data_IF_441599586361
#
_entry.id   IF_441599586361
#
_cell.length_a   1.000
_cell.length_b   1.000
_cell.length_c   1.000
_cell.angle_alpha   90.00
_cell.angle_beta   90.00
_cell.angle_gamma   90.00
#
_symmetry.space_group_name_H-M   'P 1'
#
loop_
_entity.id
_entity.type
_entity.pdbx_description
1 polymer ?
#
# COMPACT_ATOMS: atom_id res chain seq x y z
N UNK A 1 11.94 -17.37 -43.37
CA UNK A 1 10.52 -17.62 -42.28
C UNK A 1 10.80 -17.39 -41.32
N UNK A 2 10.22 -16.11 -40.83
CA UNK A 2 10.25 -15.67 -39.41
C UNK A 2 9.28 -16.34 -38.82
N UNK A 3 9.13 -17.27 -37.58
CA UNK A 3 7.88 -17.84 -36.90
C UNK A 3 7.77 -16.91 -35.79
N UNK A 4 6.58 -15.78 -35.91
CA UNK A 4 5.82 -15.45 -34.99
C UNK A 4 5.27 -15.95 -33.78
N UNK A 5 5.79 -15.81 -33.21
CA UNK A 5 5.57 -16.54 -31.75
C UNK A 5 4.41 -15.76 -31.28
N UNK A 6 2.56 -16.58 -31.65
CA UNK A 6 2.06 -16.28 -30.71
C UNK A 6 1.73 -16.40 -29.29
N UNK A 7 2.34 -15.13 -28.43
CA UNK A 7 2.08 -15.22 -27.10
C UNK A 7 0.37 -15.48 -26.81
N UNK A 8 -0.02 -16.43 -26.63
CA UNK A 8 -1.33 -16.34 -25.29
C UNK A 8 -1.44 -15.26 -24.64
N UNK A 9 -2.70 -15.09 -24.68
CA UNK A 9 -3.38 -14.11 -23.09
C UNK A 9 -2.97 -15.63 -22.06
N UNK A 10 -2.13 -14.88 -20.93
CA UNK A 10 -2.18 -15.85 -20.21
C UNK A 10 -3.62 -15.74 -19.24
N UNK A 11 -3.75 -17.58 -19.26
CA UNK A 11 -4.87 -17.63 -18.30
C UNK A 11 -5.24 -16.90 -16.67
N UNK A 12 -6.07 -16.88 -16.41
CA UNK A 12 -6.50 -16.47 -15.22
C UNK A 12 -5.42 -16.63 -13.58
N UNK A 13 -4.84 -17.74 -13.53
CA UNK A 13 -4.46 -18.01 -12.78
C UNK A 13 -3.51 -17.96 -12.40
N UNK A 14 -2.79 -17.57 -10.88
CA UNK A 14 -1.55 -16.53 -10.55
C UNK A 14 -1.98 -14.91 -10.94
N UNK A 15 -2.93 -14.36 -10.56
CA UNK A 15 -3.03 -12.95 -10.64
C UNK A 15 -2.49 -11.75 -11.32
N UNK A 16 -1.92 -11.71 -12.92
CA UNK A 16 -1.67 -10.89 -14.18
C UNK A 16 -2.78 -10.29 -14.24
N UNK A 17 -3.09 -9.25 -13.61
CA UNK A 17 -4.05 -8.33 -13.98
C UNK A 17 -4.07 -7.45 -15.39
N UNK A 18 -4.53 -7.74 -16.40
CA UNK A 18 -4.02 -6.70 -17.49
C UNK A 18 -5.21 -5.56 -17.52
N UNK A 19 -5.16 -4.65 -17.53
CA UNK A 19 -5.97 -3.26 -17.98
C UNK A 19 -5.76 -2.57 -19.25
N UNK A 20 -6.64 -2.21 -19.67
CA UNK A 20 -6.77 -0.76 -20.33
C UNK A 20 -6.31 0.40 -19.51
N UNK A 21 -5.65 1.10 -20.51
CA UNK A 21 -5.00 2.81 -19.88
C UNK A 21 -6.61 3.18 -19.19
N UNK A 22 -7.85 3.07 -19.28
CA UNK A 22 -9.02 3.92 -18.59
C UNK A 22 -9.22 3.18 -16.96
N UNK A 23 -9.22 1.84 -17.60
CA UNK A 23 -9.24 0.57 -15.61
C UNK A 23 -8.00 0.86 -15.20
N UNK A 24 -6.91 0.78 -15.38
CA UNK A 24 -5.75 1.41 -14.56
C UNK A 24 -6.40 2.74 -14.06
N UNK A 25 -5.84 3.30 -15.15
CA UNK A 25 -6.14 5.22 -14.10
C UNK A 25 -7.73 5.13 -12.96
N UNK A 26 -8.61 4.40 -12.98
CA UNK A 26 -9.57 4.44 -12.23
C UNK A 26 -9.18 3.77 -11.09
N UNK A 27 -8.54 2.53 -11.03
CA UNK A 27 -7.80 2.16 -9.91
C UNK A 27 -7.29 3.20 -8.62
N UNK A 28 -6.60 4.34 -9.46
CA UNK A 28 -5.92 5.34 -8.69
C UNK A 28 -6.57 6.83 -8.62
N UNK A 29 -7.73 6.67 -9.00
CA UNK A 29 -8.52 8.13 -9.16
C UNK A 29 -8.58 8.62 -9.83
N UNK A 30 -7.78 8.42 -11.24
CA UNK A 30 -7.10 9.36 -12.04
C UNK A 30 -7.86 9.03 -13.46
N UNK A 31 -7.77 9.75 -14.33
CA UNK A 31 -7.97 9.88 -15.64
C UNK A 31 -7.07 8.97 -16.74
N UNK A 32 -7.43 8.43 -17.45
CA UNK A 32 -6.97 7.53 -18.76
C UNK A 32 -5.54 8.69 -19.44
N UNK A 33 -5.35 9.33 -19.40
CA UNK A 33 -4.68 10.48 -19.81
C UNK A 33 -3.65 10.90 -18.77
N UNK A 34 -4.25 11.40 -17.84
CA UNK A 34 -3.13 11.53 -16.31
C UNK A 34 -2.02 10.15 -16.31
N UNK A 35 -3.25 9.05 -16.33
CA UNK A 35 -2.67 7.59 -15.93
C UNK A 35 -1.50 7.57 -17.11
N UNK A 36 -1.70 7.84 -18.44
CA UNK A 36 -0.72 7.63 -19.38
C UNK A 36 0.55 8.44 -19.46
N UNK A 37 0.37 9.59 -18.44
CA UNK A 37 0.90 10.70 -18.60
C UNK A 37 2.56 10.56 -17.86
N UNK A 38 2.21 9.23 -16.67
CA UNK A 38 2.49 9.20 -15.46
C UNK A 38 3.41 8.23 -16.27
N UNK A 39 2.87 6.61 -17.55
CA UNK A 39 3.16 5.90 -18.12
C UNK A 39 4.43 6.31 -19.35
N UNK A 40 4.11 7.36 -19.74
CA UNK A 40 5.43 8.05 -20.63
C UNK A 40 6.55 8.75 -19.85
N UNK A 41 6.32 9.60 -18.87
CA UNK A 41 7.30 9.79 -17.98
C UNK A 41 8.43 8.56 -17.56
N UNK A 42 7.61 7.67 -17.33
CA UNK A 42 8.36 6.54 -17.02
C UNK A 42 9.04 5.74 -17.88
N UNK A 43 8.94 6.39 -18.73
CA UNK A 43 9.48 5.74 -20.47
C UNK A 43 9.17 4.48 -20.83
N UNK A 44 7.72 4.66 -20.67
CA UNK A 44 6.85 2.92 -20.74
C UNK A 44 5.91 3.56 -22.02
N UNK A 45 5.44 4.47 -22.37
CA UNK A 45 4.84 4.85 -23.48
C UNK A 45 5.42 6.12 -24.27
N UNK A 46 5.19 6.37 -25.77
CA UNK A 46 5.38 7.24 -26.43
C UNK A 46 4.35 8.07 -26.32
N UNK A 47 4.72 9.60 -27.51
CA UNK A 47 3.76 10.20 -27.65
C UNK A 47 2.58 10.09 -28.47
N UNK A 48 2.46 8.94 -29.30
CA UNK A 48 1.67 8.46 -29.80
C UNK A 48 0.60 7.43 -29.35
N UNK A 49 0.93 7.04 -28.19
CA UNK A 49 0.26 6.12 -26.72
C UNK A 49 0.46 5.05 -26.91
N UNK A 50 2.04 4.06 -27.69
CA UNK A 50 2.08 3.38 -27.63
C UNK A 50 3.28 2.65 -26.54
N UNK A 51 3.11 1.66 -26.48
CA UNK A 51 4.21 1.26 -25.40
C UNK A 51 5.70 1.25 -26.15
N UNK A 52 6.34 1.12 -25.78
CA UNK A 52 7.89 0.80 -25.77
C UNK A 52 8.13 -0.51 -25.99
N UNK A 53 8.85 -1.32 -27.06
CA UNK A 53 9.41 -2.74 -26.93
C UNK A 53 9.61 -3.11 -25.38
N UNK A 54 10.81 -2.27 -24.97
CA UNK A 54 11.36 -2.29 -23.62
C UNK A 54 9.73 -2.43 -22.52
N UNK A 55 9.13 -2.13 -22.84
CA UNK A 55 7.40 -1.66 -21.72
C UNK A 55 6.99 -3.40 -21.71
N UNK A 56 7.08 -3.42 -23.45
CA UNK A 56 6.30 -4.99 -23.09
C UNK A 56 7.53 -6.66 -22.99
N UNK A 57 8.48 -6.37 -23.35
CA UNK A 57 9.53 -7.02 -22.80
C UNK A 57 10.04 -7.27 -21.51
N UNK A 58 9.59 -6.22 -20.34
CA UNK A 58 9.82 -5.98 -19.28
C UNK A 58 7.90 -6.65 -18.68
N UNK A 59 7.30 -6.93 -19.25
CA UNK A 59 5.65 -7.59 -18.76
C UNK A 59 5.28 -6.24 -18.25
N UNK A 60 5.12 -4.61 -18.53
CA UNK A 60 4.56 -3.43 -18.27
C UNK A 60 3.35 -3.61 -19.49
N UNK A 61 3.42 -4.17 -20.88
CA UNK A 61 2.45 -3.82 -21.63
C UNK A 61 2.59 -5.17 -22.32
N UNK A 62 0.83 -5.67 -22.72
CA UNK A 62 0.73 -6.60 -23.86
C UNK A 62 0.36 -5.91 -25.05
N UNK A 63 0.54 -5.64 -26.57
CA UNK A 63 -0.52 -5.78 -27.41
C UNK A 63 -1.24 -6.67 -27.97
N UNK A 64 -2.35 -6.80 -28.13
CA UNK A 64 -2.96 -7.59 -28.84
C UNK A 64 -2.26 -7.43 -30.48
N UNK A 65 -2.83 -9.22 -30.78
CA UNK A 65 -2.58 -9.20 -32.57
C UNK A 65 -3.73 -8.92 -33.62
N UNK A 66 -5.08 -8.35 -33.46
CA UNK A 66 -6.00 -7.80 -34.00
C UNK A 66 -5.70 -6.73 -34.77
N UNK A 67 -6.25 -6.80 -35.78
CA UNK A 67 -5.76 -5.65 -36.56
C UNK A 67 -6.80 -4.51 -36.65
N UNK A 68 -8.02 -4.69 -36.03
CA UNK A 68 -9.15 -3.76 -35.97
C UNK A 68 -8.28 -2.43 -34.68
N UNK A 69 -8.28 -1.40 -35.36
CA UNK A 69 -7.57 -0.08 -34.59
C UNK A 69 -8.90 0.48 -33.90
N UNK A 70 -8.74 0.30 -32.76
CA UNK A 70 -7.77 1.75 -32.14
C UNK A 70 -7.55 1.61 -30.65
N UNK A 71 -7.23 0.40 -29.54
CA UNK A 71 -7.16 0.36 -28.28
C UNK A 71 -6.60 -1.22 -28.06
N UNK A 72 -5.71 -1.32 -28.40
CA UNK A 72 -4.89 -3.24 -28.65
C UNK A 72 -4.10 -2.94 -27.31
N UNK A 73 -3.92 -2.63 -26.54
CA UNK A 73 -2.71 -2.20 -25.67
C UNK A 73 -3.54 -2.64 -24.12
N UNK A 74 -3.15 -3.69 -23.65
CA UNK A 74 -3.33 -4.10 -21.90
C UNK A 74 -1.76 -3.31 -21.29
N UNK A 75 -2.23 -3.01 -19.85
CA UNK A 75 -1.16 -2.15 -19.04
C UNK A 75 -1.05 -3.44 -17.98
N UNK A 76 0.02 -4.36 -17.48
CA UNK A 76 -0.10 -4.92 -16.25
C UNK A 76 -0.47 -4.35 -14.81
N UNK A 77 -1.55 -4.68 -14.02
CA UNK A 77 -1.64 -3.52 -13.06
C UNK A 77 -0.33 -3.59 -12.25
N UNK A 78 -0.08 -5.21 -11.53
CA UNK A 78 1.03 -4.60 -10.88
C UNK A 78 2.25 -3.99 -10.94
N UNK A 79 3.12 -4.69 -12.24
CA UNK A 79 4.18 -3.71 -12.04
C UNK A 79 3.66 -2.09 -12.89
N UNK A 80 2.76 -1.51 -13.21
CA UNK A 80 2.10 -0.39 -13.73
C UNK A 80 2.01 0.40 -12.10
N UNK A 81 1.41 -0.20 -11.08
CA UNK A 81 1.02 0.21 -10.21
C UNK A 81 2.23 0.34 -9.08
N UNK A 82 3.43 0.06 -9.50
CA UNK A 82 4.76 0.30 -8.97
C UNK A 82 5.04 1.58 -9.10
N UNK A 83 5.14 1.91 -10.57
CA UNK A 83 5.18 3.10 -11.04
C UNK A 83 4.49 4.37 -10.51
N UNK A 84 3.70 4.26 -11.08
CA UNK A 84 2.44 4.72 -10.00
C UNK A 84 2.76 5.31 -9.06
N UNK A 85 2.96 4.32 -7.94
CA UNK A 85 3.36 4.76 -6.43
C UNK A 85 4.72 5.44 -6.33
N UNK A 86 5.24 5.35 -7.22
CA UNK A 86 6.91 5.91 -7.45
C UNK A 86 7.01 7.44 -7.98
N UNK A 87 5.56 7.52 -8.57
CA UNK A 87 5.22 9.31 -8.54
C UNK A 87 4.50 9.54 -7.64
N UNK A 88 3.94 8.83 -6.80
CA UNK A 88 3.61 9.33 -4.84
C UNK A 88 1.89 9.07 -5.43
N UNK A 89 1.51 8.38 -6.41
CA UNK A 89 0.19 8.01 -6.08
C UNK A 89 -0.35 7.20 -5.35
N UNK A 90 -1.38 7.13 -4.35
CA UNK A 90 -1.91 6.20 -4.02
C UNK A 90 -3.32 5.67 -4.82
N UNK A 91 -3.71 4.04 -4.99
CA UNK A 91 -4.63 3.35 -5.17
C UNK A 91 -5.87 3.65 -4.38
N UNK A 92 -7.29 4.09 -5.30
CA UNK A 92 -8.59 4.18 -4.32
C UNK A 92 -8.54 3.26 -3.32
N UNK A 93 -8.38 2.44 -3.34
CA UNK A 93 -8.46 1.25 -2.27
C UNK A 93 -7.24 1.31 -0.82
N UNK A 94 -6.64 1.77 -1.35
CA UNK A 94 -5.15 2.32 0.08
C UNK A 94 -5.76 3.17 0.17
N UNK A 95 -6.44 4.33 -0.24
CA UNK A 95 -6.77 5.40 0.04
C UNK A 95 -8.22 5.30 0.90
N UNK A 96 -8.90 4.52 0.70
CA UNK A 96 -9.85 4.74 1.12
C UNK A 96 -9.93 3.54 2.61
N UNK A 97 -8.80 2.91 2.50
CA UNK A 97 -8.34 1.56 3.55
C UNK A 97 -8.07 2.83 4.58
N UNK A 98 -6.82 3.93 4.39
CA UNK A 98 -6.12 5.28 5.57
C UNK A 98 -7.63 5.75 5.86
N UNK A 99 -8.46 6.40 5.21
CA UNK A 99 -9.53 6.98 5.79
C UNK A 99 -9.81 6.13 7.04
N UNK A 100 -10.74 4.55 6.58
CA UNK A 100 -11.65 3.97 7.30
C UNK A 100 -10.58 3.91 8.37
N UNK A 101 -9.74 3.28 8.65
CA UNK A 101 -8.63 3.44 10.07
C UNK A 101 -8.48 4.83 10.20
N UNK A 102 -8.65 5.80 10.00
CA UNK A 102 -8.55 7.33 10.51
C UNK A 102 -9.73 7.92 11.58
N UNK A 103 -10.94 7.12 10.34
CA UNK A 103 -12.40 6.81 11.27
C UNK A 103 -12.35 6.21 12.42
N UNK A 104 -11.96 4.95 12.59
CA UNK A 104 -11.67 4.11 13.29
C UNK A 104 -11.12 4.73 14.55
N UNK A 105 -10.27 5.64 14.68
CA UNK A 105 -8.78 5.00 15.84
C UNK A 105 -9.54 6.90 16.63
N UNK A 106 -9.80 7.50 15.48
CA UNK A 106 -10.81 8.68 16.05
C UNK A 106 -12.10 8.36 17.09
N UNK A 107 -12.83 7.76 16.38
CA UNK A 107 -13.84 7.45 17.16
C UNK A 107 -13.75 6.39 18.72
N UNK A 108 -12.33 5.37 18.46
CA UNK A 108 -11.64 4.73 19.97
C UNK A 108 -11.30 6.06 20.71
N UNK A 109 -10.91 7.38 20.29
CA UNK A 109 -10.29 7.97 21.00
C UNK A 109 -10.93 9.02 22.15
N UNK A 110 -12.39 9.44 21.24
CA UNK A 110 -13.50 10.23 21.23
C UNK A 110 -14.24 9.15 22.40
N UNK A 111 -14.45 7.79 21.68
CA UNK A 111 -15.48 6.74 22.46
C UNK A 111 -15.32 6.35 24.26
N UNK A 112 -16.50 6.06 24.26
CA UNK A 112 -17.08 6.02 25.82
C UNK A 112 -15.59 5.27 26.34
N UNK A 113 -15.58 5.50 27.65
CA UNK A 113 -14.06 4.80 28.60
C UNK A 113 -14.68 3.39 28.82
N UNK A 114 -15.82 3.09 28.67
CA UNK A 114 -16.14 1.77 28.39
C UNK A 114 -15.19 0.55 27.47
N UNK A 115 -14.69 1.89 26.25
CA UNK A 115 -13.71 0.69 25.43
C UNK A 115 -12.50 0.69 26.46
N UNK A 116 -12.04 -1.03 26.12
CA UNK A 116 -10.72 -1.30 27.18
C UNK A 116 -9.81 -1.15 25.53
N UNK A 117 -9.84 -1.26 24.48
CA UNK A 117 -9.03 -1.18 23.59
C UNK A 117 -8.57 0.65 23.03
N UNK A 118 -7.69 0.65 23.47
CA UNK A 118 -6.80 2.08 22.79
C UNK A 118 -6.25 2.31 21.46
N UNK A 119 -6.14 3.57 20.82
CA UNK A 119 -6.33 3.57 19.40
C UNK A 119 -5.38 3.36 19.31
N UNK A 120 -4.05 2.80 20.26
CA UNK A 120 -2.55 2.55 19.90
C UNK A 120 -2.49 0.94 19.86
N UNK A 121 -3.56 0.59 21.13
CA UNK A 121 -3.76 -1.11 20.95
C UNK A 121 -4.44 -1.54 19.36
N UNK A 122 -5.32 -0.89 19.08
CA UNK A 122 -5.57 -1.32 18.06
C UNK A 122 -5.03 -1.30 16.86
N UNK A 123 -4.31 -0.47 16.50
CA UNK A 123 -3.45 -0.68 15.53
C UNK A 123 -1.83 -1.22 15.72
N UNK A 124 -1.96 -1.90 16.72
CA UNK A 124 -0.63 -2.74 16.95
C UNK A 124 -1.02 -4.05 16.46
N UNK A 125 -2.14 -4.53 16.99
CA UNK A 125 -2.73 -5.55 16.51
C UNK A 125 -3.32 -5.85 14.99
N UNK A 126 -4.06 -4.49 14.43
CA UNK A 126 -5.05 -5.28 13.16
C UNK A 126 -4.68 -4.35 12.21
N UNK A 127 -3.90 -2.94 11.90
CA UNK A 127 -3.64 -2.09 11.30
C UNK A 127 -2.11 -2.31 10.55
N UNK A 128 -2.81 -2.57 9.09
CA UNK A 128 -1.69 -2.88 8.08
C UNK A 128 -0.11 -1.95 8.44
N UNK A 129 1.29 -2.36 8.63
CA UNK A 129 2.18 -1.60 8.69
C UNK A 129 2.36 -0.80 7.62
N UNK A 130 2.03 -0.72 6.55
CA UNK A 130 2.54 0.25 5.24
C UNK A 130 1.53 1.61 5.34
N UNK A 131 0.26 1.09 5.90
CA UNK A 131 -0.52 2.34 5.84
C UNK A 131 -0.63 3.78 7.27
N UNK A 132 0.34 2.95 7.78
CA UNK A 132 0.49 3.33 9.29
C UNK A 132 1.18 5.24 8.95
N UNK A 133 2.31 5.45 8.26
CA UNK A 133 2.45 6.65 7.65
C UNK A 133 0.88 7.67 7.36
N UNK A 134 0.30 6.83 6.24
CA UNK A 134 -0.36 7.28 5.73
C UNK A 134 -2.00 8.01 6.69
N UNK A 135 -2.66 7.08 7.79
CA UNK A 135 -3.14 7.16 8.67
C UNK A 135 -2.63 8.61 9.55
N UNK A 136 -1.56 8.40 10.06
CA UNK A 136 -1.11 9.83 11.01
C UNK A 136 -1.10 11.01 10.01
N UNK A 137 -0.75 10.93 8.57
CA UNK A 137 -1.12 12.28 7.70
C UNK A 137 -2.26 12.50 7.83
N UNK A 138 -3.37 11.70 7.90
CA UNK A 138 -4.62 11.99 7.45
C UNK A 138 -5.18 12.56 8.52
N UNK A 139 -4.81 11.86 10.28
CA UNK A 139 -5.13 12.11 11.35
C UNK A 139 -5.08 13.78 11.63
N UNK A 140 -3.66 14.16 11.14
CA UNK A 140 -2.79 15.25 11.21
C UNK A 140 -3.69 15.93 10.58
N UNK A 141 -4.42 15.92 9.02
CA UNK A 141 -4.54 16.65 8.47
C UNK A 141 -6.31 17.12 8.49
N UNK A 142 -6.64 16.33 9.44
CA UNK A 142 -7.98 16.84 10.30
C UNK A 142 -8.37 17.14 11.32
N UNK A 143 -6.62 17.55 11.59
CA UNK A 143 -6.57 18.48 13.41
C UNK A 143 -6.38 17.39 14.29
N UNK A 144 -6.71 16.58 14.29
CA UNK A 144 -6.43 14.90 15.59
C UNK A 144 -5.31 15.87 16.23
N UNK A 145 -5.28 15.09 17.58
CA UNK A 145 -4.14 14.85 18.30
C UNK A 145 -3.49 13.68 18.47
N UNK A 146 -4.33 12.65 18.25
CA UNK A 146 -3.66 11.44 17.91
C UNK A 146 -2.43 11.26 16.77
N UNK A 147 -1.46 10.38 17.83
CA UNK A 147 -0.20 9.57 16.79
C UNK A 147 -0.11 8.57 17.24
N UNK A 148 -0.30 7.97 16.50
CA UNK A 148 -0.14 6.02 16.31
C UNK A 148 1.70 6.12 16.47
N UNK A 149 2.13 5.40 16.81
CA UNK A 149 3.84 4.77 16.73
C UNK A 149 3.93 3.82 16.63
N UNK A 150 4.75 2.94 15.48
CA UNK A 150 5.24 1.95 15.33
C UNK A 150 6.27 1.30 16.90
N UNK A 151 5.64 0.53 17.30
CA UNK A 151 6.09 -0.08 18.64
C UNK A 151 6.95 -0.94 18.30
N UNK A 152 8.57 -0.42 18.49
CA UNK A 152 9.63 -1.36 18.47
C UNK A 152 9.50 -2.49 19.21
N UNK A 153 9.23 -3.42 18.73
CA UNK A 153 9.36 -4.75 19.96
C UNK A 153 10.55 -5.04 20.45
N UNK A 154 11.21 -4.26 21.23
CA UNK A 154 12.21 -4.33 21.94
C UNK A 154 11.44 -4.38 23.15
N UNK A 155 11.40 -5.56 23.78
CA UNK A 155 11.50 -5.57 25.16
C UNK A 155 12.71 -5.82 25.59
N UNK A 156 13.25 -5.05 26.60
CA UNK A 156 12.18 -5.32 27.78
C UNK A 156 12.25 -6.38 28.59
N UNK A 157 13.11 -7.22 28.88
CA UNK A 157 13.31 -8.44 29.61
C UNK A 157 14.45 -7.91 31.40
N UNK A 158 13.99 -8.23 32.37
CA UNK A 158 14.79 -8.10 33.56
C UNK A 158 14.47 -6.56 34.36
N UNK A 159 13.15 -6.84 34.82
CA UNK A 159 12.87 -6.46 35.99
C UNK A 159 11.98 -7.47 36.94
N UNK A 160 12.71 -8.48 37.52
CA UNK A 160 12.48 -9.31 38.37
C UNK A 160 13.56 -8.98 39.45
N UNK A 161 13.51 -8.65 40.54
CA UNK A 161 12.49 -8.62 41.97
C UNK A 161 13.34 -9.29 42.74
N UNK A 162 14.46 -8.47 43.34
CA UNK A 162 14.92 -9.01 44.85
C UNK A 162 15.07 -7.90 45.97
N UNK A 163 13.49 -7.61 46.76
CA UNK A 163 13.26 -7.08 47.89
C UNK A 163 13.45 -8.34 48.81
N UNK A 164 14.39 -8.49 49.52
CA UNK A 164 14.34 -9.32 50.58
C UNK A 164 14.82 -8.60 51.95
N UNK A 165 14.09 -8.58 52.68
CA UNK A 165 14.48 -7.96 53.96
C UNK A 165 15.17 -9.01 54.76
N UNK A 166 16.85 -8.33 55.58
CA UNK A 166 17.05 -9.37 56.68
C UNK A 166 17.63 -8.80 57.40
N UNK A 167 16.82 -8.80 58.34
CA UNK A 167 16.63 -7.67 59.92
C UNK A 167 17.78 -9.19 60.61
N UNK A 168 19.49 -8.71 60.52
CA UNK A 168 19.68 -9.38 61.49
C UNK A 168 20.10 -8.13 62.82
N UNK A 169 19.21 -8.53 63.88
CA UNK A 169 20.06 -8.28 65.25
C UNK A 169 20.55 -8.57 66.26
N UNK A 170 21.73 -8.50 66.40
CA UNK A 170 22.32 -8.69 67.97
C UNK A 170 21.56 -9.80 68.60
N UNK A 171 22.44 -10.88 69.07
CA UNK A 171 22.89 -11.13 70.24
C UNK A 171 23.84 -12.45 69.86
N UNK A 172 25.06 -12.89 70.47
CA UNK A 172 25.06 -13.12 71.95
C UNK A 172 26.91 -12.69 72.26
N UNK A 173 27.21 -12.15 72.95
CA UNK A 173 28.18 -12.83 74.33
C UNK A 173 29.42 -12.84 74.34
#
# INVERSE_FOLDING_TARGET
MHSFSLSSPPCRNSHHIWLTLTELGRHFGISAVHCGHHLSRAGLRDKDGFPFPQAIDRGYAYRRPEQNANRSVLWNYDRCSGVLREHGLRSVEEQRLVEQWADLLEALHVGSPAILVTPQEMADSDMPHHILTWVNQCLAARGSQLRISKRNHRTGQESVGESREERTLLAAS
#
